data_IF_668446467127
#
_entry.id   IF_668446467127
#
_cell.length_a   1.000
_cell.length_b   1.000
_cell.length_c   1.000
_cell.angle_alpha   90.00
_cell.angle_beta   90.00
_cell.angle_gamma   90.00
#
_symmetry.space_group_name_H-M   'P 1'
#
loop_
_entity.id
_entity.type
_entity.pdbx_description
1 polymer ?
#
# COMPACT_ATOMS: atom_id res chain seq x y z
N UNK A 1 -5.53 -28.19 -5.90
CA UNK A 1 -5.46 -28.28 -4.53
C UNK A 1 -6.46 -28.30 -3.44
N UNK A 2 -6.56 -28.60 -3.12
CA UNK A 2 -7.39 -28.10 -1.79
C UNK A 2 -6.92 -28.10 -0.33
N UNK A 3 -5.82 -27.56 0.07
CA UNK A 3 -5.30 -27.30 1.14
C UNK A 3 -5.73 -27.31 2.89
N UNK A 4 -7.14 -28.10 2.71
CA UNK A 4 -7.71 -28.26 3.80
C UNK A 4 -8.18 -27.05 4.21
N UNK A 5 -8.33 -25.56 4.01
CA UNK A 5 -8.83 -24.36 4.26
C UNK A 5 -10.02 -23.89 3.51
N UNK A 6 -11.02 -24.05 4.61
CA UNK A 6 -11.92 -22.97 4.40
C UNK A 6 -11.91 -21.88 4.23
N UNK A 7 -12.66 -21.41 2.93
CA UNK A 7 -12.28 -19.96 2.33
C UNK A 7 -13.89 -19.45 2.06
N UNK A 8 -14.40 -18.10 2.31
CA UNK A 8 -15.59 -17.60 2.67
C UNK A 8 -15.22 -16.07 2.08
N UNK A 9 -16.04 -15.88 1.24
CA UNK A 9 -16.15 -14.13 0.91
C UNK A 9 -16.31 -13.46 2.09
N UNK A 10 -15.67 -12.45 1.85
CA UNK A 10 -15.99 -11.67 3.53
C UNK A 10 -15.91 -10.07 3.12
N UNK A 11 -16.69 -9.54 3.69
CA UNK A 11 -16.60 -7.71 3.75
C UNK A 11 -15.22 -7.20 5.08
N UNK A 12 -14.37 -6.12 4.56
CA UNK A 12 -13.38 -5.82 5.35
C UNK A 12 -14.04 -4.43 6.21
N UNK A 13 -14.25 -4.24 7.39
CA UNK A 13 -14.71 -2.39 7.52
C UNK A 13 -13.39 -1.95 8.37
N UNK A 14 -13.39 -1.14 7.56
CA UNK A 14 -12.32 -0.06 8.08
C UNK A 14 -12.76 0.46 9.66
N UNK A 15 -13.83 0.55 9.76
CA UNK A 15 -14.13 0.94 11.02
C UNK A 15 -15.03 2.99 10.65
N UNK A 16 -14.41 2.99 9.50
CA UNK A 16 -14.50 4.35 8.44
C UNK A 16 -15.12 4.53 7.36
N UNK A 17 -15.43 5.65 6.74
CA UNK A 17 -15.50 5.63 5.23
C UNK A 17 -14.54 5.96 4.53
N UNK A 18 -14.25 5.11 3.14
CA UNK A 18 -13.25 5.18 2.60
C UNK A 18 -12.35 6.82 2.68
N UNK A 19 -13.31 7.77 2.48
CA UNK A 19 -12.68 9.42 2.08
C UNK A 19 -12.83 9.56 3.46
N UNK A 20 -13.08 9.61 4.46
CA UNK A 20 -12.39 9.49 5.62
C UNK A 20 -10.72 8.87 6.02
N UNK A 21 -11.02 7.25 5.82
CA UNK A 21 -9.81 7.68 5.74
C UNK A 21 -8.30 7.81 4.79
N UNK A 22 -9.33 8.05 3.45
CA UNK A 22 -7.52 8.73 2.43
C UNK A 22 -7.57 10.03 3.18
N UNK A 23 -8.41 11.14 3.47
CA UNK A 23 -8.01 12.35 4.16
C UNK A 23 -7.13 12.17 5.75
N UNK A 24 -7.77 11.62 6.60
CA UNK A 24 -6.58 11.20 6.98
C UNK A 24 -5.23 11.31 7.20
N UNK A 25 -5.25 10.04 5.95
CA UNK A 25 -3.81 9.74 5.67
C UNK A 25 -3.17 10.41 4.88
N UNK A 26 -3.72 11.73 4.14
CA UNK A 26 -3.70 12.76 3.22
C UNK A 26 -2.93 13.63 4.65
N UNK A 27 -3.45 13.80 5.34
CA UNK A 27 -3.23 15.05 6.67
C UNK A 27 -2.07 14.10 7.54
N UNK A 28 -1.97 13.38 8.09
CA UNK A 28 -0.70 12.76 8.42
C UNK A 28 0.56 12.29 7.78
N UNK A 29 0.27 12.17 6.19
CA UNK A 29 1.75 12.07 5.63
C UNK A 29 2.07 13.38 5.26
N UNK A 30 1.29 14.47 4.40
CA UNK A 30 1.70 15.84 4.30
C UNK A 30 2.25 16.31 5.66
N UNK A 31 1.42 16.35 6.44
CA UNK A 31 2.23 17.35 8.02
C UNK A 31 3.31 16.63 8.18
N UNK A 32 4.01 15.11 8.37
CA UNK A 32 5.04 14.52 8.08
C UNK A 32 5.88 14.89 7.07
N UNK A 33 5.99 14.75 5.75
CA UNK A 33 6.65 15.59 4.99
C UNK A 33 7.12 16.66 5.21
N UNK A 34 6.35 17.78 5.83
CA UNK A 34 6.72 18.96 5.73
C UNK A 34 8.15 19.25 6.58
N UNK A 35 7.91 18.30 7.88
CA UNK A 35 9.39 18.13 8.53
C UNK A 35 10.54 17.89 8.10
N UNK A 36 10.45 16.62 7.00
CA UNK A 36 11.27 15.80 5.93
C UNK A 36 11.97 16.88 5.38
N UNK A 37 10.70 18.17 4.13
CA UNK A 37 11.15 18.59 3.55
C UNK A 37 11.90 19.72 3.87
N UNK A 38 11.87 20.00 4.93
CA UNK A 38 12.14 21.74 5.35
C UNK A 38 13.34 21.05 6.26
N UNK A 39 13.93 19.82 6.64
CA UNK A 39 14.88 19.44 6.99
C UNK A 39 15.74 19.17 5.56
N UNK A 40 15.63 18.62 4.93
CA UNK A 40 16.64 18.73 4.15
C UNK A 40 16.90 20.18 3.23
N UNK A 41 16.13 20.71 3.31
CA UNK A 41 16.12 22.03 2.50
C UNK A 41 17.30 22.90 2.90
N UNK A 42 16.98 23.04 4.93
CA UNK A 42 17.95 23.40 5.57
C UNK A 42 19.39 22.44 5.58
N UNK A 43 19.48 21.37 5.74
CA UNK A 43 20.78 20.41 5.15
C UNK A 43 21.59 20.43 4.30
N UNK A 44 20.89 21.09 3.01
CA UNK A 44 21.43 20.89 1.87
C UNK A 44 21.53 22.42 1.25
N UNK A 45 21.21 23.64 2.11
CA UNK A 45 20.67 25.11 1.94
C UNK A 45 20.62 25.12 0.38
N UNK A 46 19.48 24.64 0.40
CA UNK A 46 18.46 24.72 -1.18
C UNK A 46 17.27 24.83 -0.73
N UNK A 47 16.36 26.45 -1.47
CA UNK A 47 14.99 26.67 -1.39
C UNK A 47 14.11 25.17 -1.21
N UNK A 48 13.00 25.81 -1.10
CA UNK A 48 11.22 24.54 -1.26
C UNK A 48 10.92 25.49 -2.46
N UNK A 49 10.71 24.82 -3.39
CA UNK A 49 10.61 25.52 -4.95
C UNK A 49 10.95 24.64 -6.10
N UNK A 50 10.06 25.08 -7.10
CA UNK A 50 9.69 24.18 -8.08
C UNK A 50 11.58 23.93 -8.72
N UNK A 51 12.15 24.70 -8.31
CA UNK A 51 13.47 24.47 -8.72
C UNK A 51 14.70 23.06 -7.95
N UNK A 52 14.08 22.46 -7.03
CA UNK A 52 14.56 22.14 -6.18
C UNK A 52 13.32 20.45 -5.61
N UNK A 53 12.45 20.94 -5.60
CA UNK A 53 11.05 19.24 -5.42
C UNK A 53 10.21 19.36 -6.53
N UNK A 54 9.75 18.49 -6.71
CA UNK A 54 8.77 17.73 -7.86
C UNK A 54 7.77 18.07 -7.60
N UNK A 55 6.75 18.32 -8.51
CA UNK A 55 5.27 19.20 -8.53
C UNK A 55 4.54 18.67 -7.57
N UNK A 56 4.19 17.34 -7.53
CA UNK A 56 2.97 16.50 -6.25
C UNK A 56 4.09 16.94 -5.02
N UNK A 57 5.07 16.67 -4.93
CA UNK A 57 5.82 16.55 -3.81
C UNK A 57 5.78 17.93 -3.03
N UNK A 58 5.83 19.00 -3.82
CA UNK A 58 5.83 20.47 -3.68
C UNK A 58 4.09 21.01 -3.28
N UNK A 59 3.30 20.69 -4.17
CA UNK A 59 1.80 20.41 -3.81
C UNK A 59 1.06 19.78 -2.33
N UNK A 60 2.06 18.63 -2.08
CA UNK A 60 1.89 17.75 -0.65
C UNK A 60 2.67 18.69 0.28
N UNK A 61 3.74 19.15 0.56
CA UNK A 61 4.55 20.10 1.25
C UNK A 61 3.49 21.11 1.30
N UNK A 62 3.03 21.96 0.65
CA UNK A 62 2.22 22.95 0.59
C UNK A 62 0.51 23.05 1.29
N UNK A 63 0.24 22.06 1.35
CA UNK A 63 -0.91 21.35 1.25
C UNK A 63 -0.79 20.76 2.91
N UNK A 64 0.19 20.12 3.76
CA UNK A 64 1.02 19.68 4.87
C UNK A 64 1.00 20.94 5.41
N UNK A 65 1.40 22.10 5.15
CA UNK A 65 1.87 23.20 6.11
C UNK A 65 0.24 24.13 6.75
N UNK A 66 -0.70 23.46 5.96
CA UNK A 66 -2.11 24.26 6.26
C UNK A 66 -2.63 23.01 7.58
N UNK A 67 -2.35 21.88 7.38
CA UNK A 67 -2.77 21.14 8.26
C UNK A 67 -2.50 21.64 9.86
N UNK A 68 -3.67 21.57 10.37
CA UNK A 68 -3.63 22.31 11.99
C UNK A 68 -3.63 21.17 13.15
N UNK A 69 -3.17 21.74 14.45
CA UNK A 69 -2.93 20.16 15.03
C UNK A 69 -4.09 19.30 15.65
N UNK A 70 -4.95 20.20 15.75
CA UNK A 70 -6.45 19.53 16.16
C UNK A 70 -6.65 18.71 14.48
N UNK A 71 -6.71 19.11 13.44
CA UNK A 71 -6.70 17.96 12.04
C UNK A 71 -5.59 16.56 12.60
N UNK A 72 -4.48 16.75 12.85
CA UNK A 72 -3.42 15.46 12.79
C UNK A 72 -3.85 14.97 13.63
N UNK A 73 -4.32 15.67 14.87
CA UNK A 73 -4.96 14.27 16.44
C UNK A 73 -5.99 13.58 15.99
N UNK A 74 -6.99 14.57 14.89
CA UNK A 74 -8.33 13.84 14.44
C UNK A 74 -7.96 12.75 13.86
N UNK A 75 -6.71 12.83 12.86
CA UNK A 75 -6.21 12.13 11.99
C UNK A 75 -5.80 10.91 12.29
N UNK A 76 -5.17 10.82 13.46
CA UNK A 76 -4.31 9.84 14.69
C UNK A 76 -5.65 8.62 14.82
N UNK A 77 -6.61 9.88 15.63
CA UNK A 77 -7.74 8.86 15.95
C UNK A 77 -8.48 8.16 15.09
N UNK A 78 -8.54 8.70 13.58
CA UNK A 78 -8.99 7.79 12.43
C UNK A 78 -8.13 6.28 12.36
N UNK A 79 -6.90 6.54 12.28
CA UNK A 79 -5.72 5.33 11.90
C UNK A 79 -6.54 4.44 13.37
N UNK A 80 -6.59 4.77 14.36
CA UNK A 80 -7.07 4.13 15.48
C UNK A 80 -8.08 3.36 15.43
N UNK A 81 -8.91 3.61 14.99
CA UNK A 81 -10.34 3.27 14.69
C UNK A 81 -9.86 2.42 13.74
N UNK A 82 -9.36 2.26 12.58
CA UNK A 82 -9.09 1.55 11.75
C UNK A 82 -8.21 0.63 12.23
N UNK A 83 -7.17 0.72 12.62
CA UNK A 83 -6.38 -0.21 13.35
C UNK A 83 -7.47 -1.69 14.18
N UNK A 84 -8.00 -1.04 14.79
CA UNK A 84 -9.04 -1.41 15.95
C UNK A 84 -10.08 -2.57 14.88
N UNK A 85 -10.69 -1.85 13.92
CA UNK A 85 -11.96 -2.70 13.11
C UNK A 85 -10.58 -3.77 11.94
N UNK A 86 -9.45 -3.48 11.81
CA UNK A 86 -8.68 -4.46 10.74
C UNK A 86 -8.77 -5.52 11.84
N UNK A 87 -7.99 -5.64 13.28
CA UNK A 87 -7.80 -6.34 14.02
C UNK A 87 -8.75 -7.23 15.06
N UNK A 88 -9.89 -6.55 14.79
CA UNK A 88 -11.07 -7.62 15.16
C UNK A 88 -11.65 -8.29 13.90
N UNK A 89 -11.40 -8.29 12.46
CA UNK A 89 -11.40 -9.03 11.80
C UNK A 89 -10.67 -10.10 11.77
N UNK A 90 -9.59 -10.16 12.33
CA UNK A 90 -8.78 -11.50 12.75
C UNK A 90 -9.04 -12.45 13.50
N UNK A 91 -10.06 -11.44 14.59
CA UNK A 91 -10.44 -12.07 15.58
C UNK A 91 -11.58 -13.56 15.08
N UNK A 92 -12.26 -13.60 13.99
CA UNK A 92 -12.97 -14.26 13.28
C UNK A 92 -12.38 -15.20 11.99
N UNK A 93 -11.48 -14.40 11.13
CA UNK A 93 -10.66 -15.29 10.26
C UNK A 93 -9.01 -14.90 9.96
N UNK A 94 -8.24 -15.68 9.96
CA UNK A 94 -6.93 -16.15 10.16
C UNK A 94 -6.28 -15.70 8.90
N UNK A 95 -6.58 -15.25 8.21
CA UNK A 95 -5.75 -14.72 6.47
C UNK A 95 -7.13 -13.85 6.11
N UNK A 96 -6.93 -12.80 5.39
CA UNK A 96 -7.56 -12.08 4.52
C UNK A 96 -6.86 -12.03 3.35
N UNK A 97 -7.47 -12.50 2.15
CA UNK A 97 -7.51 -12.60 0.61
C UNK A 97 -7.58 -11.52 -0.30
N UNK A 98 -6.83 -10.92 -0.46
CA UNK A 98 -6.92 -9.91 -1.79
C UNK A 98 -5.92 -9.96 -3.07
N UNK A 99 -6.52 -9.30 -3.96
CA UNK A 99 -5.37 -8.69 -5.09
C UNK A 99 -4.27 -7.65 -3.98
N UNK A 100 -2.99 -7.83 -4.31
CA UNK A 100 -2.45 -6.86 -4.28
C UNK A 100 -2.44 -5.33 -4.48
N UNK A 101 -2.78 -5.47 -5.65
CA UNK A 101 -3.13 -4.22 -6.78
C UNK A 101 -4.68 -4.68 -7.34
N UNK A 102 -5.15 -3.38 -7.87
CA UNK A 102 -6.66 -3.76 -8.64
C UNK A 102 -6.14 -3.75 -9.89
N UNK A 103 -5.18 -3.28 -10.76
CA UNK A 103 -4.62 -3.47 -11.65
C UNK A 103 -3.55 -3.95 -12.10
N UNK A 104 -3.57 -4.33 -13.37
CA UNK A 104 -2.03 -4.48 -13.88
C UNK A 104 -0.77 -3.57 -14.26
N UNK A 105 0.10 -3.84 -13.96
CA UNK A 105 1.50 -3.28 -14.20
C UNK A 105 0.72 -1.88 -15.01
N UNK A 106 1.19 -1.00 -15.23
CA UNK A 106 0.85 0.22 -15.91
C UNK A 106 2.15 0.44 -16.37
N UNK A 107 1.95 1.24 -17.72
CA UNK A 107 3.46 1.45 -18.53
C UNK A 107 4.05 2.55 -18.02
N UNK A 108 5.57 2.95 -18.21
CA UNK A 108 6.01 4.18 -17.65
C UNK A 108 5.32 5.10 -18.14
N UNK A 109 5.35 6.37 -16.93
CA UNK A 109 4.64 7.52 -17.42
C UNK A 109 3.04 7.96 -16.83
N UNK A 110 2.43 7.13 -17.44
CA UNK A 110 1.32 6.72 -16.58
C UNK A 110 0.77 7.40 -15.84
N UNK A 111 1.69 7.09 -14.56
CA UNK A 111 1.24 7.03 -13.09
C UNK A 111 0.89 8.54 -12.55
N UNK A 112 1.10 9.47 -13.67
CA UNK A 112 0.94 10.74 -13.36
C UNK A 112 -0.55 11.42 -13.80
N UNK A 113 -1.16 10.84 -14.96
CA UNK A 113 -2.10 10.96 -14.91
C UNK A 113 -3.62 10.69 -14.55
N UNK A 114 -4.23 12.04 -14.92
CA UNK A 114 -5.24 12.62 -13.96
C UNK A 114 -4.87 13.34 -12.77
N UNK A 115 -3.64 13.24 -12.21
CA UNK A 115 -3.26 14.43 -10.93
C UNK A 115 -2.32 14.92 -11.43
N UNK A 116 -2.33 15.48 -12.73
CA UNK A 116 -1.71 16.68 -12.95
C UNK A 116 -2.21 18.10 -12.51
N UNK A 117 -1.52 19.24 -11.13
CA UNK A 117 -2.07 19.89 -10.71
C UNK A 117 -2.90 20.12 -9.79
N UNK A 118 -3.05 18.88 -9.16
CA UNK A 118 -3.81 18.26 -7.94
C UNK A 118 -3.13 19.14 -7.22
N UNK A 119 -3.84 19.52 -5.72
CA UNK A 119 -3.10 19.67 -4.30
C UNK A 119 -2.39 18.61 -3.58
N UNK A 120 -2.13 18.82 -2.58
CA UNK A 120 -1.57 17.44 -1.38
C UNK A 120 -2.52 16.60 -1.27
N UNK A 121 -4.05 17.19 -1.41
CA UNK A 121 -5.06 15.95 -1.39
C UNK A 121 -5.66 14.95 -1.79
N UNK A 122 -5.64 15.68 -3.48
CA UNK A 122 -5.94 15.12 -4.82
C UNK A 122 -4.87 14.31 -5.19
N UNK A 123 -3.58 14.47 -4.82
CA UNK A 123 -2.24 13.51 -5.13
C UNK A 123 -2.93 12.24 -4.23
N UNK A 124 -2.78 12.41 -2.93
CA UNK A 124 -2.65 11.34 -1.94
C UNK A 124 -4.09 10.35 -2.32
N UNK A 125 -5.27 11.32 -2.89
CA UNK A 125 -6.67 10.90 -3.35
C UNK A 125 -5.83 9.69 -4.46
N UNK A 126 -5.22 10.04 -5.36
CA UNK A 126 -4.55 9.52 -6.80
C UNK A 126 -4.19 8.15 -6.34
N UNK A 127 -2.84 8.44 -5.05
CA UNK A 127 -2.36 7.07 -4.95
C UNK A 127 -2.78 5.95 -4.39
N UNK A 128 -3.98 6.20 -3.24
CA UNK A 128 -4.98 5.20 -2.54
C UNK A 128 -5.82 4.73 -3.59
N UNK A 129 -6.30 5.40 -4.62
CA UNK A 129 -7.23 4.66 -5.66
C UNK A 129 -6.09 3.34 -6.58
N UNK A 130 -4.80 3.97 -6.94
CA UNK A 130 -3.88 2.94 -7.27
C UNK A 130 -3.78 1.51 -6.28
N UNK A 131 -3.86 2.05 -5.14
CA UNK A 131 -3.05 1.14 -3.68
C UNK A 131 -4.17 0.91 -3.13
N UNK A 132 -5.69 0.17 -2.82
CA UNK A 132 -6.42 0.41 -2.17
C UNK A 132 -6.08 -0.45 -1.12
N UNK A 133 -5.98 -1.53 -1.51
CA UNK A 133 -5.48 -3.18 -0.98
C UNK A 133 -4.59 -3.02 0.08
N UNK A 134 -3.58 -2.43 0.30
CA UNK A 134 -2.29 -2.47 0.70
C UNK A 134 -2.37 -1.02 1.40
N UNK A 135 -2.98 -0.36 1.69
CA UNK A 135 -3.00 0.97 2.83
C UNK A 135 -3.87 0.37 4.06
N UNK A 136 -4.67 -0.43 4.13
CA UNK A 136 -5.26 -0.38 5.27
C UNK A 136 -4.31 -1.14 6.57
N UNK A 137 -3.42 -1.63 6.12
CA UNK A 137 -2.60 -2.92 6.90
C UNK A 137 -0.86 -1.88 7.21
N UNK A 138 -0.92 -1.14 6.31
CA UNK A 138 0.09 0.34 7.25
C UNK A 138 -0.42 0.78 7.77
N UNK A 139 -1.82 1.02 8.09
CA UNK A 139 -2.48 2.16 8.97
C UNK A 139 -2.54 1.25 10.22
N UNK A 140 -2.94 -0.18 10.03
CA UNK A 140 -3.49 -0.88 11.05
C UNK A 140 -2.35 -1.69 12.10
N UNK A 141 -1.09 -1.72 11.06
CA UNK A 141 0.43 -2.24 11.50
C UNK A 141 0.22 -3.87 11.88
N UNK A 142 -0.66 -4.40 10.78
CA UNK A 142 -0.81 -5.74 10.85
C UNK A 142 -0.08 -6.39 10.00
N UNK A 143 0.66 -7.60 9.87
CA UNK A 143 1.18 -8.10 8.68
C UNK A 143 0.43 -8.32 7.14
N UNK A 144 1.10 -8.33 6.49
CA UNK A 144 1.17 -8.44 4.91
C UNK A 144 1.70 -9.02 4.21
N UNK A 145 1.74 -10.15 3.23
CA UNK A 145 2.54 -10.48 1.92
C UNK A 145 1.78 -10.45 0.55
N UNK A 146 2.85 -9.79 -0.43
CA UNK A 146 2.28 -9.97 -2.07
C UNK A 146 3.05 -11.18 -2.40
N UNK A 147 2.07 -12.59 -2.65
CA UNK A 147 2.87 -13.67 -3.19
C UNK A 147 2.77 -13.66 -4.80
N UNK A 148 3.39 -14.29 -5.92
CA UNK A 148 3.30 -14.21 -6.78
C UNK A 148 2.75 -15.57 -7.77
N UNK A 149 1.38 -15.40 -7.33
CA UNK A 149 0.28 -16.88 -7.64
C UNK A 149 -0.08 -16.68 -9.30
N UNK A 150 -0.20 -15.68 -9.86
CA UNK A 150 -0.55 -16.12 -11.15
C UNK A 150 0.27 -14.65 -12.32
N UNK A 151 -0.11 -14.73 -13.21
CA UNK A 151 0.03 -13.75 -14.54
C UNK A 151 -1.08 -13.58 -15.27
N UNK A 152 -0.94 -12.48 -15.91
CA UNK A 152 -2.15 -12.20 -17.16
C UNK A 152 -1.82 -13.09 -18.28
N UNK A 153 -2.77 -13.83 -18.41
CA UNK A 153 -2.68 -14.50 -19.46
C UNK A 153 -2.69 -13.79 -20.88
N UNK A 154 -3.01 -13.01 -21.29
CA UNK A 154 -2.92 -12.02 -22.61
C UNK A 154 -1.52 -11.12 -22.62
N UNK A 155 -0.85 -11.23 -21.50
CA UNK A 155 0.32 -10.05 -21.71
C UNK A 155 1.08 -10.74 -20.63
N UNK A 156 1.18 -11.72 -20.18
CA UNK A 156 2.14 -12.31 -19.04
C UNK A 156 2.70 -11.26 -17.61
N UNK A 157 1.96 -10.29 -17.72
CA UNK A 157 2.52 -9.56 -16.36
C UNK A 157 2.30 -10.03 -15.58
N UNK A 158 2.77 -10.08 -14.52
CA UNK A 158 2.39 -10.82 -12.85
C UNK A 158 0.91 -10.35 -12.26
N UNK A 159 0.62 -10.96 -11.63
CA UNK A 159 -0.69 -10.72 -10.58
C UNK A 159 0.39 -11.05 -9.27
N UNK A 160 -0.02 -9.83 -7.93
CA UNK A 160 0.08 -10.38 -6.94
C UNK A 160 -1.05 -10.22 -6.07
N UNK A 161 -0.57 -11.68 -5.07
CA UNK A 161 -1.83 -11.80 -4.30
C UNK A 161 -1.68 -11.86 -3.09
N UNK A 162 -2.46 -10.99 -2.74
CA UNK A 162 -1.81 -10.60 -1.25
C UNK A 162 -2.74 -10.97 -0.08
N UNK A 163 -1.96 -11.32 1.09
CA UNK A 163 -2.18 -12.65 1.96
C UNK A 163 -2.42 -11.43 3.34
N UNK A 164 -3.26 -10.50 4.28
CA UNK A 164 -2.74 -10.23 5.20
C UNK A 164 -3.48 -11.10 6.63
N UNK A 165 -2.63 -10.86 7.97
CA UNK A 165 -2.93 -11.66 8.69
C UNK A 165 -3.02 -10.93 10.45
N UNK A 166 -3.69 -11.65 11.50
CA UNK A 166 -3.52 -10.41 12.99
C UNK A 166 -2.28 -10.04 13.02
N UNK A 167 -1.96 -9.36 14.16
CA UNK A 167 -1.09 -8.58 14.54
C UNK A 167 -0.06 -9.41 15.09
N UNK A 168 1.19 -9.73 14.57
CA UNK A 168 2.28 -10.82 14.50
C UNK A 168 2.40 -11.81 14.13
N UNK A 169 1.21 -12.00 13.75
CA UNK A 169 0.81 -13.69 12.94
C UNK A 169 1.64 -13.93 11.63
N UNK A 170 2.72 -12.85 11.28
CA UNK A 170 3.82 -13.40 10.24
C UNK A 170 4.19 -15.27 10.27
N UNK A 171 4.12 -15.03 11.33
CA UNK A 171 4.19 -17.30 11.38
C UNK A 171 2.98 -17.89 10.53
N UNK A 172 1.86 -17.54 10.70
CA UNK A 172 1.13 -17.71 9.34
C UNK A 172 1.22 -18.08 8.48
N UNK A 173 1.84 -16.10 7.82
CA UNK A 173 2.17 -15.83 7.01
C UNK A 173 3.00 -16.95 6.23
N UNK A 174 4.18 -16.96 7.21
CA UNK A 174 4.87 -17.49 6.36
C UNK A 174 4.95 -19.32 6.55
N UNK A 175 4.17 -19.79 7.27
CA UNK A 175 3.40 -21.16 6.87
C UNK A 175 2.97 -21.42 5.44
N UNK A 176 2.09 -20.04 5.84
CA UNK A 176 1.07 -19.91 4.10
C UNK A 176 2.14 -20.02 2.71
N UNK A 177 2.82 -18.90 2.74
CA UNK A 177 4.27 -19.19 1.71
C UNK A 177 4.49 -20.23 1.32
N UNK A 178 5.66 -20.84 2.07
CA UNK A 178 5.72 -22.22 2.07
C UNK A 178 4.73 -23.27 1.87
N UNK A 179 3.75 -23.66 1.83
CA UNK A 179 2.71 -24.10 1.59
C UNK A 179 2.07 -23.96 0.08
N UNK A 180 1.89 -22.48 -0.66
CA UNK A 180 1.56 -22.01 -1.95
C UNK A 180 2.84 -21.99 -2.54
N UNK A 181 3.98 -21.78 -2.29
CA UNK A 181 4.97 -22.06 -3.48
C UNK A 181 5.47 -23.37 -3.64
N UNK A 182 5.39 -24.69 -2.73
CA UNK A 182 5.21 -26.18 -2.80
C UNK A 182 3.89 -26.48 -4.21
N UNK A 183 2.88 -25.90 -4.04
CA UNK A 183 2.18 -26.20 -4.77
C UNK A 183 1.89 -25.42 -6.19
N UNK A 184 2.49 -23.81 -6.21
CA UNK A 184 2.44 -23.58 -7.22
C UNK A 184 3.92 -22.61 -7.34
N UNK A 185 4.87 -23.71 -7.60
CA UNK A 185 6.58 -23.07 -7.58
C UNK A 185 6.50 -22.05 -8.70
N UNK A 186 6.80 -20.53 -7.93
CA UNK A 186 7.23 -19.47 -9.14
C UNK A 186 8.79 -19.04 -9.28
N UNK A 187 9.34 -20.22 -8.61
CA UNK A 187 10.94 -19.76 -8.49
C UNK A 187 11.63 -19.85 -9.68
N UNK A 188 11.28 -20.50 -11.30
CA UNK A 188 11.42 -20.41 -12.36
C UNK A 188 11.36 -19.50 -13.58
N UNK A 189 9.90 -18.54 -12.59
CA UNK A 189 9.28 -17.53 -13.38
C UNK A 189 10.07 -16.52 -13.46
N UNK A 190 10.64 -16.26 -14.56
CA UNK A 190 12.03 -15.29 -15.01
C UNK A 190 10.94 -14.21 -15.93
N UNK A 191 11.34 -13.20 -15.79
CA UNK A 191 10.81 -11.87 -16.61
C UNK A 191 12.37 -11.95 -17.91
N UNK A 192 11.71 -11.65 -19.00
CA UNK A 192 12.08 -11.48 -20.26
C UNK A 192 13.23 -11.41 -20.36
N UNK A 193 13.49 -9.60 -19.30
CA UNK A 193 14.70 -9.28 -18.95
C UNK A 193 15.19 -10.10 -17.37
N UNK A 194 16.00 -10.75 -17.84
CA UNK A 194 16.84 -11.48 -16.67
C UNK A 194 17.94 -11.38 -16.66
N UNK A 195 18.96 -10.48 -15.70
CA UNK A 195 20.46 -10.68 -15.43
C UNK A 195 21.15 -11.26 -14.05
N UNK A 196 20.62 -12.95 -14.23
CA UNK A 196 21.19 -13.80 -13.47
C UNK A 196 21.06 -14.96 -13.89
N UNK A 197 22.06 -15.76 -13.01
CA UNK A 197 22.23 -17.33 -13.44
C UNK A 197 21.09 -18.15 -12.44
N UNK A 198 19.98 -18.38 -13.69
CA UNK A 198 19.14 -19.76 -13.37
C UNK A 198 19.74 -21.07 -12.24
N UNK A 199 19.10 -21.39 -10.63
CA UNK A 199 19.66 -22.61 -10.13
C UNK A 199 19.48 -23.50 -11.05
N UNK A 200 20.83 -24.73 -10.52
CA UNK A 200 20.74 -25.60 -11.77
C UNK A 200 19.73 -26.58 -11.88
N UNK A 201 19.31 -27.04 -12.60
CA UNK A 201 17.95 -27.92 -12.82
C UNK A 201 17.61 -28.94 -11.83
#
# INVERSE_FOLDING_TARGET
MRFGHRVEPTGVNLGVSWEEFVLANARLWTANLVTWIDGFAEAFGRPVDETTVEPEMLASYTWGRRVSGAEFVHALDVRNRVARSIGAHFDRHDVLLTPTLPELPVAIGTYHHGAEGTDGRGWLEHLFHRSPFTAAFNVAGTPAMSVPLAADPATGMPIGIQFAAGYGREDVLFRLAGQLERAAPWERRTPPVWAGTLPAA
#
